data_IF_918018872877
#
_entry.id   IF_918018872877
#
_cell.length_a   1.000
_cell.length_b   1.000
_cell.length_c   1.000
_cell.angle_alpha   90.00
_cell.angle_beta   90.00
_cell.angle_gamma   90.00
#
_symmetry.space_group_name_H-M   'P 1'
#
loop_
_entity.id
_entity.type
_entity.pdbx_description
1 polymer ?
#
# COMPACT_ATOMS: atom_id res chain seq x y z
N UNK A 1 -5.25 -15.94 6.84
CA UNK A 1 -4.41 -15.61 5.61
C UNK A 1 -3.72 -13.94 6.07
N UNK A 2 -3.00 -14.04 5.60
CA UNK A 2 -1.89 -13.02 6.07
C UNK A 2 -2.16 -11.96 5.26
N UNK A 3 -2.12 -10.69 5.46
CA UNK A 3 -2.35 -9.44 4.31
C UNK A 3 -1.05 -8.01 4.65
N UNK A 4 -0.41 -8.35 4.16
CA UNK A 4 0.74 -7.08 4.26
C UNK A 4 0.51 -5.67 3.82
N UNK A 5 0.58 -4.94 4.64
CA UNK A 5 0.75 -3.76 4.14
C UNK A 5 1.88 -2.72 5.06
N UNK A 6 3.06 -1.91 4.48
CA UNK A 6 3.62 -1.09 5.24
C UNK A 6 4.27 -0.17 4.33
N UNK A 7 5.44 0.47 4.68
CA UNK A 7 6.20 1.24 4.11
C UNK A 7 6.18 2.75 3.62
N UNK A 8 5.00 3.72 4.49
CA UNK A 8 4.52 5.48 4.01
C UNK A 8 5.34 5.56 5.03
N UNK A 9 5.48 5.14 6.55
CA UNK A 9 6.50 5.43 7.57
C UNK A 9 8.19 5.41 7.27
N UNK A 10 8.45 4.54 6.71
CA UNK A 10 9.60 4.14 6.22
C UNK A 10 10.27 5.38 5.32
N UNK A 11 9.50 5.95 4.34
CA UNK A 11 9.77 7.27 3.53
C UNK A 11 9.47 8.57 4.30
N UNK A 12 8.54 8.27 5.37
CA UNK A 12 8.32 9.33 6.34
C UNK A 12 9.59 9.66 7.12
N UNK A 13 10.27 9.03 7.24
CA UNK A 13 11.55 8.52 8.07
C UNK A 13 12.94 8.91 7.77
N UNK A 14 13.28 8.61 6.02
CA UNK A 14 13.86 9.05 4.96
C UNK A 14 14.47 7.64 5.00
N UNK A 15 13.85 6.71 5.32
CA UNK A 15 14.75 5.42 4.79
C UNK A 15 14.66 4.95 3.51
N UNK A 16 15.63 4.49 2.88
CA UNK A 16 15.14 3.71 1.67
C UNK A 16 14.16 3.06 1.10
N UNK A 17 13.70 2.97 0.36
CA UNK A 17 12.50 2.23 -0.65
C UNK A 17 12.80 1.24 -0.53
N UNK A 18 14.13 1.05 -1.04
CA UNK A 18 14.60 -0.61 -1.08
C UNK A 18 14.63 -1.27 0.20
N UNK A 19 14.93 -0.65 1.13
CA UNK A 19 15.22 -1.65 2.58
C UNK A 19 13.28 -1.95 2.84
N UNK A 20 12.07 -0.89 2.73
CA UNK A 20 11.12 -1.21 3.43
C UNK A 20 10.56 -2.67 2.13
N UNK A 21 10.86 -2.24 1.08
CA UNK A 21 10.41 -3.51 0.15
C UNK A 21 11.18 -4.67 0.52
N UNK A 22 12.43 -4.94 0.95
CA UNK A 22 12.97 -6.12 1.49
C UNK A 22 12.63 -6.45 2.50
N UNK A 23 11.64 -5.72 3.76
CA UNK A 23 11.45 -6.49 4.90
C UNK A 23 10.30 -6.92 4.31
N UNK A 24 8.95 -6.35 3.58
CA UNK A 24 7.73 -6.61 3.39
C UNK A 24 8.32 -8.04 2.45
N UNK A 25 9.13 -8.00 1.82
CA UNK A 25 9.62 -9.63 1.27
C UNK A 25 10.15 -10.57 1.97
N UNK A 26 10.46 -10.27 3.31
CA UNK A 26 10.67 -10.99 4.26
C UNK A 26 9.33 -11.49 4.99
N UNK A 27 8.40 -10.73 5.16
CA UNK A 27 6.71 -10.93 5.91
C UNK A 27 6.55 -11.72 5.10
N UNK A 28 6.55 -11.33 3.72
CA UNK A 28 5.47 -12.87 2.77
C UNK A 28 6.59 -13.98 3.06
N UNK A 29 8.02 -13.72 2.51
CA UNK A 29 8.28 -15.43 2.82
C UNK A 29 8.12 -15.91 4.17
N UNK A 30 7.84 -14.78 5.40
CA UNK A 30 7.54 -15.94 6.77
C UNK A 30 5.93 -16.49 6.85
N UNK A 31 5.27 -15.79 5.86
CA UNK A 31 3.89 -15.83 5.39
C UNK A 31 3.59 -17.65 5.23
N UNK A 32 4.80 -17.52 4.39
CA UNK A 32 4.24 -18.88 3.14
C UNK A 32 5.17 -19.76 4.03
N UNK A 33 6.20 -19.40 4.63
CA UNK A 33 6.71 -20.97 5.72
C UNK A 33 5.34 -21.03 6.66
N UNK A 34 5.02 -20.32 6.80
CA UNK A 34 3.65 -20.76 8.12
C UNK A 34 2.70 -21.37 7.17
N UNK A 35 2.96 -21.58 6.23
CA UNK A 35 1.48 -22.16 5.32
C UNK A 35 0.31 -21.29 5.58
N UNK A 36 0.67 -20.28 5.38
CA UNK A 36 -0.65 -18.88 5.19
C UNK A 36 -1.12 -18.51 3.99
N UNK A 37 -2.04 -18.59 3.24
CA UNK A 37 -1.97 -17.59 2.51
C UNK A 37 -1.65 -15.88 2.44
N UNK A 38 -0.88 -15.51 1.72
CA UNK A 38 -0.40 -13.95 1.86
C UNK A 38 -0.79 -13.40 0.64
N UNK A 39 -1.34 -11.96 0.70
CA UNK A 39 -1.66 -11.12 0.13
C UNK A 39 -0.71 -9.77 0.44
N UNK A 40 -0.54 -9.00 -0.54
CA UNK A 40 0.07 -7.58 -0.28
C UNK A 40 -0.56 -6.36 -0.52
N UNK A 41 -0.82 -5.35 -0.19
CA UNK A 41 -1.21 -3.94 0.28
C UNK A 41 -0.22 -3.16 -0.52
N UNK A 42 -0.59 -2.46 -1.32
CA UNK A 42 0.60 -1.02 -1.51
C UNK A 42 0.18 -0.04 -0.69
N UNK A 43 1.02 1.19 -1.01
CA UNK A 43 0.89 2.23 -0.09
C UNK A 43 -0.24 3.28 -0.60
N UNK A 44 -0.77 4.27 0.13
CA UNK A 44 -1.54 4.78 0.06
C UNK A 44 -1.44 6.22 -0.37
N UNK A 45 -1.93 6.76 -1.25
CA UNK A 45 -1.63 8.27 -1.15
C UNK A 45 -1.41 9.34 -0.08
N UNK A 46 -0.55 9.81 0.11
CA UNK A 46 -0.20 10.58 0.97
C UNK A 46 -0.10 11.84 0.69
N UNK A 47 -1.38 12.84 1.09
CA UNK A 47 -1.40 13.83 1.32
C UNK A 47 -0.45 15.07 1.76
N UNK A 48 -0.24 14.43 3.48
CA UNK A 48 0.45 15.66 3.86
C UNK A 48 1.88 15.19 3.56
N UNK A 49 2.37 14.18 2.83
CA UNK A 49 3.74 14.11 2.21
C UNK A 49 4.39 14.53 0.95
N UNK A 50 2.98 14.75 0.46
CA UNK A 50 2.88 15.75 -1.37
C UNK A 50 3.71 16.89 -1.34
N UNK A 51 4.46 17.55 -2.11
CA UNK A 51 5.05 16.49 -2.84
C UNK A 51 6.11 15.37 -3.20
N UNK A 52 6.72 15.92 -2.03
CA UNK A 52 7.93 15.35 -1.99
C UNK A 52 7.95 13.82 -1.78
N UNK A 53 6.70 13.24 -1.53
CA UNK A 53 6.94 11.68 -0.44
C UNK A 53 6.24 11.10 -1.90
N UNK A 54 5.90 11.89 -2.63
CA UNK A 54 4.62 11.21 -3.50
C UNK A 54 5.67 10.09 -4.46
N UNK A 55 7.02 11.06 -5.10
CA UNK A 55 7.85 9.73 -5.95
C UNK A 55 8.42 8.86 -5.81
N UNK A 56 8.72 8.90 -3.90
CA UNK A 56 8.87 7.42 -3.12
C UNK A 56 7.93 6.67 -3.10
N UNK A 57 6.83 7.38 -2.94
CA UNK A 57 5.71 6.44 -2.97
C UNK A 57 5.71 5.66 -4.26
N UNK A 58 5.49 5.96 -5.37
CA UNK A 58 5.44 5.37 -6.43
C UNK A 58 6.19 4.11 -7.11
N UNK A 59 7.43 4.80 -6.32
CA UNK A 59 8.78 3.48 -6.24
C UNK A 59 8.64 2.49 -5.62
N UNK A 60 8.58 2.73 -4.52
CA UNK A 60 7.90 1.80 -3.42
C UNK A 60 6.72 0.68 -3.75
N UNK A 61 5.52 1.20 -4.35
CA UNK A 61 4.21 1.03 -4.88
C UNK A 61 5.23 -0.26 -6.00
N UNK A 62 5.68 0.67 -6.92
CA UNK A 62 6.32 -0.33 -8.12
C UNK A 62 7.46 -1.91 -7.99
N UNK A 63 7.90 -1.26 -6.62
CA UNK A 63 8.95 -2.92 -6.05
C UNK A 63 7.74 -4.01 -5.60
N UNK A 64 6.67 -3.32 -4.90
CA UNK A 64 5.92 -4.10 -4.08
C UNK A 64 5.16 -4.92 -5.11
N UNK A 65 4.37 -4.19 -6.23
CA UNK A 65 3.99 -4.82 -7.73
C UNK A 65 4.85 -6.11 -8.12
N UNK A 66 6.24 -5.46 -8.40
CA UNK A 66 7.42 -6.67 -8.15
C UNK A 66 7.55 -8.00 -7.80
N UNK A 67 7.16 -7.80 -6.26
CA UNK A 67 7.40 -8.66 -5.21
C UNK A 67 6.26 -9.44 -5.47
N UNK A 68 4.94 -8.69 -5.38
CA UNK A 68 3.94 -9.46 -5.48
C UNK A 68 3.81 -10.74 -7.02
N UNK A 69 4.17 -10.38 -7.99
CA UNK A 69 4.30 -11.05 -9.26
C UNK A 69 5.20 -12.07 -8.97
N UNK A 70 6.51 -12.06 -8.51
CA UNK A 70 7.86 -12.80 -8.19
C UNK A 70 7.19 -13.90 -7.09
N UNK A 71 6.41 -13.40 -6.15
CA UNK A 71 6.42 -14.42 -5.03
C UNK A 71 4.64 -14.91 -5.64
N UNK A 72 4.27 -14.49 -6.47
CA UNK A 72 3.00 -15.61 -7.01
C UNK A 72 1.25 -14.78 -6.25
N UNK A 73 1.67 -13.91 -5.47
CA UNK A 73 0.57 -13.40 -4.23
C UNK A 73 -0.35 -12.37 -4.89
N UNK A 74 -1.42 -12.32 -4.42
CA UNK A 74 -2.30 -11.04 -4.66
C UNK A 74 -2.10 -9.57 -4.21
N UNK A 75 -2.37 -9.07 -4.94
CA UNK A 75 -2.45 -7.24 -4.37
C UNK A 75 -3.11 -6.81 -4.87
N UNK A 76 -3.59 -6.01 -3.68
CA UNK A 76 -4.63 -5.17 -3.14
C UNK A 76 -4.03 -3.63 -3.70
N UNK A 77 -4.85 -3.19 -4.92
CA UNK A 77 -4.80 -1.82 -5.24
C UNK A 77 -5.18 -0.49 -4.84
N UNK A 78 -5.02 -0.73 -3.18
CA UNK A 78 -5.46 0.59 -2.47
C UNK A 78 -4.55 1.88 -2.95
N UNK A 79 -3.75 1.96 -2.97
CA UNK A 79 -3.20 3.16 -3.51
C UNK A 79 -4.16 4.12 -4.85
N UNK A 80 -4.38 3.17 -5.98
CA UNK A 80 -5.38 3.72 -7.21
C UNK A 80 -6.59 3.93 -6.85
N UNK A 81 -7.10 2.77 -5.38
CA UNK A 81 -8.50 2.86 -5.30
C UNK A 81 -8.79 4.62 -4.72
N UNK A 82 -7.80 4.83 -3.40
CA UNK A 82 -8.27 5.89 -3.17
C UNK A 82 -7.18 7.60 -3.93
N UNK A 83 -7.18 7.01 -4.72
CA UNK A 83 -6.18 8.49 -5.49
C UNK A 83 -7.46 9.07 -6.14
N UNK A 84 -7.06 10.26 -5.69
CA UNK A 84 -7.90 11.00 -6.82
C UNK A 84 -7.67 11.72 -8.17
N UNK A 85 -8.20 11.38 -9.20
CA UNK A 85 -8.16 11.15 -10.56
C UNK A 85 -7.73 12.60 -11.12
N UNK A 86 -8.29 14.23 -10.26
CA UNK A 86 -7.76 14.95 -10.66
C UNK A 86 -6.40 15.42 -10.31
N UNK A 87 -6.64 15.13 -9.19
CA UNK A 87 -5.10 15.25 -7.92
C UNK A 87 -4.07 14.28 -8.19
N UNK A 88 -3.55 13.73 -8.92
CA UNK A 88 -2.91 12.35 -9.18
C UNK A 88 -1.71 12.61 -7.80
N UNK A 89 -1.65 11.57 -6.75
CA UNK A 89 -0.96 11.38 -6.10
C UNK A 89 -1.39 12.00 -4.69
N UNK A 90 -2.64 12.67 -4.59
CA UNK A 90 -3.08 12.52 -3.15
C UNK A 90 -4.39 12.23 -3.02
N UNK A 91 -5.37 11.33 -1.71
CA UNK A 91 -6.39 10.82 -1.77
C UNK A 91 -7.32 11.95 -1.99
N UNK A 92 -8.53 11.75 -2.34
CA UNK A 92 -9.90 12.81 -2.34
C UNK A 92 -10.20 13.05 -0.94
N UNK A 93 -10.74 14.48 -0.91
CA UNK A 93 -10.52 15.09 0.21
C UNK A 93 -11.75 14.62 1.18
N UNK A 94 -12.92 14.06 0.47
CA UNK A 94 -13.81 12.97 1.40
C UNK A 94 -13.46 11.89 1.54
N UNK A 95 -11.94 11.13 1.07
CA UNK A 95 -11.93 9.93 1.84
C UNK A 95 -10.75 9.84 2.88
N UNK A 96 -10.13 11.09 3.02
CA UNK A 96 -9.18 11.11 4.03
C UNK A 96 -9.45 12.11 4.97
N UNK A 97 -9.68 12.69 6.42
CA UNK A 97 -9.95 13.64 7.34
C UNK A 97 -8.37 14.38 7.97
N UNK A 98 -7.68 13.95 8.09
CA UNK A 98 -6.35 13.98 8.61
C UNK A 98 -4.79 14.16 7.37
N UNK A 99 -5.26 13.75 5.83
CA UNK A 99 -3.92 14.07 5.22
C UNK A 99 -3.22 12.26 5.00
N UNK A 100 -3.41 11.71 6.49
CA UNK A 100 -2.61 10.79 6.38
C UNK A 100 -3.02 9.62 6.82
N UNK A 101 -4.17 9.19 7.25
CA UNK A 101 -5.01 8.34 7.15
C UNK A 101 -6.20 7.99 6.37
N UNK A 102 -6.76 7.39 6.13
CA UNK A 102 -8.28 7.43 4.89
C UNK A 102 -9.75 7.69 6.15
N UNK A 103 -10.52 8.67 5.89
CA UNK A 103 -11.52 8.45 5.87
C UNK A 103 -12.62 6.85 6.58
N UNK A 104 -13.79 7.09 7.10
CA UNK A 104 -14.57 6.32 7.16
C UNK A 104 -15.15 5.42 5.73
N UNK A 105 -15.33 6.27 5.08
CA UNK A 105 -16.00 6.27 3.47
C UNK A 105 -14.52 5.90 3.08
N UNK A 106 -13.40 6.79 3.04
CA UNK A 106 -12.14 5.99 2.53
C UNK A 106 -11.91 4.45 2.98
N UNK A 107 -12.27 3.96 4.56
CA UNK A 107 -12.03 2.25 4.48
C UNK A 107 -12.72 1.67 4.23
N UNK A 108 -14.22 2.16 4.24
CA UNK A 108 -15.33 1.75 3.15
C UNK A 108 -14.96 1.37 1.80
N UNK A 109 -14.58 1.93 1.00
CA UNK A 109 -13.79 1.94 0.03
C UNK A 109 -12.99 0.49 0.02
N UNK A 110 -11.95 0.71 0.49
CA UNK A 110 -10.70 -0.54 0.71
C UNK A 110 -11.38 -1.07 1.01
N UNK A 111 -12.25 -1.40 1.99
CA UNK A 111 -12.86 -2.74 2.24
C UNK A 111 -13.44 -3.52 1.22
N UNK A 112 -14.63 -2.67 0.31
CA UNK A 112 -15.01 -3.11 -0.86
C UNK A 112 -13.74 -4.09 -1.99
N UNK A 113 -12.61 -3.45 -1.93
CA UNK A 113 -11.46 -3.81 -2.56
C UNK A 113 -10.61 -5.25 -1.78
N UNK A 114 -11.07 -5.16 -0.77
CA UNK A 114 -10.26 -5.98 0.17
C UNK A 114 -11.24 -7.38 0.52
N UNK A 115 -12.43 -7.26 -0.14
CA UNK A 115 -13.67 -8.22 -0.09
C UNK A 115 -13.20 -9.45 -1.13
N UNK A 116 -12.64 -8.63 -2.13
CA UNK A 116 -12.06 -9.99 -3.15
C UNK A 116 -11.22 -11.20 -3.07
N UNK A 117 -10.54 -10.60 -1.91
CA UNK A 117 -9.35 -11.87 -1.09
C UNK A 117 -10.34 -13.16 -0.68
N UNK A 118 -11.59 -12.95 -0.45
CA UNK A 118 -12.59 -13.76 0.30
C UNK A 118 -13.43 -14.47 -0.78
N UNK A 119 -13.23 -14.08 -1.73
CA UNK A 119 -14.07 -14.93 -3.13
C UNK A 119 -12.85 -16.27 -3.75
#
# INVERSE_FOLDING_TARGET
>A
MLVVQGGVNDIAQGRPVEQAADNLRAMVGRGKELGLRVALIDVLPWNNGWPIGEPLIRQLNALIAELARHEAVPLLPFHDTLEDPKRPGRMRDDWTSDGDHPSVDGYRKLGEVAARLAG
#
